data_IF_754973995755
#
_entry.id   IF_754973995755
#
_cell.length_a   1.000
_cell.length_b   1.000
_cell.length_c   1.000
_cell.angle_alpha   90.00
_cell.angle_beta   90.00
_cell.angle_gamma   90.00
#
_symmetry.space_group_name_H-M   'P 1'
#
loop_
_entity.id
_entity.type
_entity.pdbx_description
1 polymer ?
#
# COMPACT_ATOMS: atom_id res chain seq x y z
N UNK A 1 28.40 14.93 2.24
CA UNK A 1 28.99 14.85 0.76
C UNK A 1 28.61 13.82 0.21
N UNK A 2 27.30 14.48 -0.53
CA UNK A 2 26.36 13.29 -1.70
C UNK A 2 27.65 12.93 -2.75
N UNK A 3 28.03 11.88 -3.20
CA UNK A 3 28.99 11.35 -3.90
C UNK A 3 28.13 11.42 -5.21
N UNK A 4 28.78 11.81 -6.96
CA UNK A 4 28.51 11.87 -8.04
C UNK A 4 27.75 10.22 -8.72
N UNK A 5 27.80 9.54 -7.78
CA UNK A 5 27.31 7.70 -8.03
C UNK A 5 26.03 8.13 -7.48
N UNK A 6 26.03 8.57 -5.74
CA UNK A 6 24.48 8.48 -5.58
C UNK A 6 23.44 10.23 -6.18
N UNK A 7 23.73 10.70 -6.76
CA UNK A 7 23.16 11.86 -7.66
C UNK A 7 22.86 10.97 -9.04
N UNK A 8 23.76 10.21 -9.54
CA UNK A 8 23.20 9.46 -10.83
C UNK A 8 22.08 8.27 -10.54
N UNK A 9 22.20 7.76 -9.46
CA UNK A 9 21.20 6.54 -9.21
C UNK A 9 19.94 7.51 -8.91
N UNK A 10 20.15 8.61 -7.79
CA UNK A 10 18.46 9.78 -8.04
C UNK A 10 17.82 9.64 -9.15
N UNK A 11 19.03 9.90 -9.98
CA UNK A 11 18.31 10.64 -11.60
C UNK A 11 17.85 9.19 -12.64
N UNK A 12 18.44 8.65 -12.14
CA UNK A 12 17.66 7.27 -13.04
C UNK A 12 16.63 6.53 -12.13
N UNK A 13 16.45 6.72 -11.13
CA UNK A 13 15.28 6.33 -10.20
C UNK A 13 14.32 7.02 -10.60
N UNK A 14 14.47 8.20 -10.47
CA UNK A 14 13.41 9.62 -11.11
C UNK A 14 13.07 9.03 -12.29
N UNK A 15 13.60 8.57 -13.15
CA UNK A 15 13.53 8.50 -14.99
C UNK A 15 11.93 7.17 -14.95
N UNK A 16 12.81 6.15 -14.25
CA UNK A 16 12.07 4.79 -13.96
C UNK A 16 10.73 4.87 -13.28
N UNK A 17 10.72 5.91 -11.88
CA UNK A 17 9.93 6.24 -11.48
C UNK A 17 8.84 6.94 -12.45
N UNK A 18 9.02 7.66 -13.01
CA UNK A 18 8.03 8.55 -14.33
C UNK A 18 7.60 7.81 -15.38
N UNK A 19 8.38 6.89 -15.94
CA UNK A 19 8.10 5.84 -16.37
C UNK A 19 6.79 4.49 -15.85
N UNK A 20 6.84 4.36 -14.87
CA UNK A 20 5.84 3.65 -13.47
C UNK A 20 4.96 4.48 -13.46
N UNK A 21 4.90 5.56 -13.53
CA UNK A 21 3.76 6.37 -13.58
C UNK A 21 2.47 6.08 -14.25
N UNK A 22 3.75 6.29 -16.05
CA UNK A 22 2.90 6.40 -17.00
C UNK A 22 2.09 5.18 -17.48
N UNK A 23 3.00 3.67 -17.49
CA UNK A 23 2.58 2.58 -17.10
C UNK A 23 1.48 2.53 -16.65
N UNK A 24 1.19 2.97 -15.43
CA UNK A 24 -0.16 2.43 -14.20
C UNK A 24 -1.56 3.18 -14.97
N UNK A 25 -0.64 4.77 -15.37
CA UNK A 25 -1.99 5.18 -16.09
C UNK A 25 -2.59 4.23 -18.01
N UNK A 26 -1.87 4.19 -18.41
CA UNK A 26 -2.27 3.04 -19.54
C UNK A 26 -2.82 1.89 -19.34
N UNK A 27 -2.58 1.35 -18.23
CA UNK A 27 -3.33 0.19 -17.51
C UNK A 27 -4.35 0.37 -16.77
N UNK A 28 -4.98 1.53 -16.31
CA UNK A 28 -6.26 1.90 -16.04
C UNK A 28 -5.86 1.53 -14.19
N UNK A 29 -4.94 1.57 -13.50
CA UNK A 29 -4.48 1.14 -12.49
C UNK A 29 -4.45 3.03 -11.71
N UNK A 30 -4.39 3.82 -12.31
CA UNK A 30 -3.67 5.48 -11.74
C UNK A 30 -5.08 5.90 -12.63
N UNK A 31 -6.35 6.66 -12.25
CA UNK A 31 -7.13 7.25 -12.82
C UNK A 31 -7.20 8.80 -12.12
N UNK A 32 -6.65 8.87 -11.24
CA UNK A 32 -6.79 10.46 -10.89
C UNK A 32 -5.21 11.05 -10.72
N UNK A 33 -5.38 12.23 -10.39
CA UNK A 33 -3.69 12.92 -10.81
C UNK A 33 -3.60 13.15 -9.18
N UNK A 34 -4.12 12.70 -8.14
CA UNK A 34 -3.88 12.37 -6.40
C UNK A 34 -2.42 11.55 -6.49
N UNK A 35 -3.17 10.17 -6.67
CA UNK A 35 -2.68 9.18 -6.91
C UNK A 35 -1.31 8.84 -7.85
N UNK A 36 -1.42 9.47 -9.00
CA UNK A 36 0.12 9.95 -9.82
C UNK A 36 0.62 10.53 -8.96
N UNK A 37 0.10 11.69 -8.22
CA UNK A 37 1.11 12.33 -8.05
C UNK A 37 1.60 11.72 -6.74
N UNK A 38 0.89 11.05 -5.61
CA UNK A 38 1.62 10.34 -4.61
C UNK A 38 2.49 9.34 -5.24
N UNK A 39 2.39 8.69 -6.14
CA UNK A 39 3.35 7.82 -6.95
C UNK A 39 4.68 8.34 -7.69
N UNK A 40 4.31 9.40 -8.05
CA UNK A 40 5.48 10.37 -8.45
C UNK A 40 5.93 10.90 -7.56
N UNK A 41 5.88 10.94 -6.20
CA UNK A 41 7.07 11.41 -5.04
C UNK A 41 7.33 10.77 -4.45
N UNK A 42 6.91 9.52 -4.17
CA UNK A 42 7.38 8.45 -3.50
C UNK A 42 8.80 7.80 -4.12
N UNK A 43 10.00 7.52 -3.12
CA UNK A 43 11.21 6.88 -4.03
C UNK A 43 10.93 5.84 -3.70
N UNK A 44 10.17 4.55 -4.66
CA UNK A 44 9.73 3.08 -4.30
C UNK A 44 11.13 2.47 -4.11
N UNK A 45 11.97 2.75 -4.45
CA UNK A 45 13.68 1.61 -4.38
C UNK A 45 13.77 2.14 -3.00
N UNK A 46 13.69 2.83 -2.60
CA UNK A 46 14.29 2.85 -0.77
C UNK A 46 13.71 1.92 -0.45
N UNK A 47 12.10 0.93 -0.31
CA UNK A 47 11.12 0.23 0.26
C UNK A 47 11.57 -1.14 -0.37
N UNK A 48 12.25 -1.06 -1.50
CA UNK A 48 12.51 -2.20 -2.15
C UNK A 48 14.35 -2.65 -1.91
N UNK A 49 14.87 -2.21 -1.03
CA UNK A 49 16.28 -2.67 -0.55
C UNK A 49 16.56 -3.94 -1.03
N UNK A 50 17.96 -3.79 -1.53
CA UNK A 50 18.80 -4.36 -2.41
C UNK A 50 17.89 -5.44 -3.96
N UNK A 51 17.25 -4.49 -3.97
CA UNK A 51 16.48 -4.90 -5.36
C UNK A 51 17.05 -4.33 -6.41
N UNK A 52 17.50 -4.46 -7.91
CA UNK A 52 17.92 -3.99 -8.58
C UNK A 52 16.60 -2.60 -8.99
N UNK A 53 17.10 -1.11 -9.59
CA UNK A 53 16.09 -0.53 -9.38
C UNK A 53 15.31 -0.55 -11.01
N UNK A 54 15.59 -1.37 -11.58
CA UNK A 54 14.23 -1.57 -12.57
C UNK A 54 13.26 -2.63 -12.28
N UNK A 55 13.64 -3.59 -11.37
CA UNK A 55 12.72 -4.51 -10.98
C UNK A 55 11.81 -3.48 -9.59
N UNK A 56 12.68 -2.54 -8.97
CA UNK A 56 11.58 -2.15 -8.02
C UNK A 56 10.83 -1.11 -8.43
N UNK A 57 10.92 -0.57 -9.92
CA UNK A 57 9.62 0.39 -10.51
C UNK A 57 9.01 -0.01 -11.71
N UNK A 58 9.40 -1.47 -11.96
CA UNK A 58 8.23 -2.73 -12.50
C UNK A 58 6.97 -2.79 -12.16
N UNK A 59 6.05 -2.37 -12.88
CA UNK A 59 4.43 -1.73 -12.33
C UNK A 59 3.97 -2.76 -11.66
N UNK A 60 4.25 -3.74 -12.44
CA UNK A 60 3.16 -5.68 -12.54
C UNK A 60 4.02 -6.22 -11.59
N UNK A 61 5.01 -6.24 -10.93
CA UNK A 61 5.82 -7.00 -10.35
C UNK A 61 5.94 -6.55 -8.95
N UNK A 62 5.42 -7.95 -7.67
CA UNK A 62 6.03 -8.14 -6.40
C UNK A 62 7.30 -8.37 -6.19
N UNK A 63 8.07 -7.62 -4.69
CA UNK A 63 8.95 -8.12 -4.65
C UNK A 63 9.01 -8.38 -3.26
N UNK A 64 9.51 -9.86 -3.12
CA UNK A 64 9.56 -10.09 -1.97
C UNK A 64 10.74 -9.49 -0.97
N UNK A 65 10.17 -9.79 0.36
CA UNK A 65 11.06 -8.89 1.26
C UNK A 65 10.78 -9.74 2.64
N UNK A 66 10.29 -10.79 2.73
CA UNK A 66 10.86 -11.63 3.40
C UNK A 66 10.74 -13.10 2.85
N UNK A 67 11.63 -14.15 3.72
CA UNK A 67 11.12 -15.31 3.22
C UNK A 67 11.28 -16.37 4.64
N UNK A 68 10.69 -17.28 4.97
CA UNK A 68 11.02 -18.18 6.07
C UNK A 68 12.39 -19.33 5.78
N UNK A 69 12.85 -20.02 6.45
CA UNK A 69 13.99 -21.13 6.04
C UNK A 69 13.88 -21.83 4.82
N UNK A 70 12.57 -22.12 4.50
CA UNK A 70 12.28 -22.56 3.09
C UNK A 70 12.18 -22.23 2.29
N UNK A 71 12.60 -20.80 2.12
CA UNK A 71 12.39 -19.68 1.10
C UNK A 71 10.92 -19.80 0.60
N UNK A 72 10.13 -19.91 1.38
CA UNK A 72 8.84 -19.27 1.58
C UNK A 72 8.38 -17.74 1.45
N UNK A 73 8.28 -17.31 0.42
CA UNK A 73 8.04 -15.71 0.36
C UNK A 73 6.83 -15.64 2.13
N UNK A 74 7.36 -14.94 2.88
CA UNK A 74 6.51 -14.22 3.63
C UNK A 74 6.06 -12.61 4.00
N UNK A 75 6.62 -12.22 3.72
CA UNK A 75 5.99 -11.05 3.23
C UNK A 75 6.87 -10.30 1.90
N UNK A 76 6.22 -9.50 1.09
CA UNK A 76 6.64 -8.75 -0.25
C UNK A 76 6.04 -7.32 -0.34
N UNK A 77 6.92 -6.36 -1.14
CA UNK A 77 6.25 -5.20 -1.65
C UNK A 77 5.39 -5.42 -2.38
N UNK A 78 4.02 -5.34 -2.73
CA UNK A 78 3.26 -5.87 -3.38
C UNK A 78 3.49 -4.92 -4.73
N UNK A 79 3.08 -5.56 -6.02
CA UNK A 79 3.19 -4.70 -7.41
C UNK A 79 2.64 -3.52 -7.77
N UNK A 80 3.41 -2.37 -7.87
CA UNK A 80 2.66 -0.82 -7.78
C UNK A 80 0.94 -0.71 -8.09
N UNK A 81 0.85 -1.89 -9.56
CA UNK A 81 -0.05 -1.51 -9.53
C UNK A 81 -1.70 -2.14 -8.90
N UNK A 82 -1.23 -2.84 -8.28
CA UNK A 82 -2.17 -3.21 -7.48
C UNK A 82 -2.55 -2.36 -6.29
N UNK A 83 -1.56 -1.79 -5.87
CA UNK A 83 -1.56 -0.66 -4.61
C UNK A 83 -2.08 0.55 -5.42
N UNK A 84 -1.95 0.90 -6.48
CA UNK A 84 -2.53 2.17 -7.45
C UNK A 84 -4.26 1.88 -7.42
N UNK A 85 -4.47 0.71 -7.70
CA UNK A 85 -5.73 0.15 -7.61
C UNK A 85 -6.73 0.33 -6.14
N UNK A 86 -5.78 -0.13 -5.39
CA UNK A 86 -6.57 0.28 -3.95
C UNK A 86 -6.68 1.22 -3.35
N UNK A 87 -5.65 2.29 -3.30
CA UNK A 87 -5.65 3.50 -3.20
C UNK A 87 -6.72 4.31 -4.28
N UNK A 88 -6.96 4.43 -5.27
CA UNK A 88 -7.90 5.03 -6.32
C UNK A 88 -9.61 4.12 -5.58
N UNK A 89 -9.60 3.00 -5.32
CA UNK A 89 -10.55 2.71 -4.72
C UNK A 89 -10.65 2.68 -3.35
N UNK A 90 -10.11 3.22 -2.58
CA UNK A 90 -10.02 3.87 -1.23
C UNK A 90 -10.51 5.12 -1.24
N UNK A 91 -10.49 6.07 -2.19
CA UNK A 91 -10.50 7.56 -2.54
C UNK A 91 -10.09 8.34 -1.67
N UNK A 92 -8.87 8.65 -1.00
CA UNK A 92 -8.17 9.26 0.22
C UNK A 92 -8.46 10.94 -0.43
N UNK A 93 -8.54 11.69 0.74
CA UNK A 93 -8.83 12.83 0.66
C UNK A 93 -7.92 13.40 1.82
N UNK A 94 -7.59 14.65 1.46
CA UNK A 94 -6.45 15.30 2.43
C UNK A 94 -7.31 15.97 3.61
N UNK A 95 -6.32 15.63 5.16
CA UNK A 95 -6.81 15.41 6.11
C UNK A 95 -7.35 13.90 6.71
N UNK A 96 -7.81 12.97 5.92
CA UNK A 96 -7.95 12.00 6.16
C UNK A 96 -7.25 11.21 7.24
N UNK A 97 -7.63 10.36 8.56
CA UNK A 97 -6.88 9.41 8.95
C UNK A 97 -7.01 7.60 8.47
N UNK A 98 -5.97 7.26 8.05
CA UNK A 98 -5.67 6.18 7.22
C UNK A 98 -4.80 5.08 8.17
N UNK A 99 -5.62 3.90 8.09
CA UNK A 99 -4.97 2.98 8.77
C UNK A 99 -5.19 2.30 7.24
N UNK A 100 -3.01 1.56 7.42
CA UNK A 100 -2.75 0.23 6.64
C UNK A 100 -2.73 -1.10 6.95
N UNK A 101 -3.09 -2.08 6.63
CA UNK A 101 -3.07 -3.44 7.64
C UNK A 101 -1.88 -4.27 6.48
N UNK A 102 -0.78 -4.54 6.85
CA UNK A 102 0.41 -5.37 6.94
C UNK A 102 1.37 -4.05 6.14
N UNK A 103 2.46 -3.84 6.44
CA UNK A 103 3.58 -2.78 6.62
C UNK A 103 4.66 -3.27 5.64
N UNK A 104 4.52 -2.73 4.64
CA UNK A 104 5.82 -2.30 3.79
C UNK A 104 6.35 -1.06 3.69
N UNK A 105 5.72 -0.55 4.49
CA UNK A 105 6.46 1.46 4.49
C UNK A 105 6.01 1.79 2.97
N UNK A 106 5.98 1.55 1.95
CA UNK A 106 6.24 1.95 0.79
C UNK A 106 4.11 2.61 0.64
N UNK A 107 3.79 1.69 0.36
CA UNK A 107 2.14 2.13 1.05
C UNK A 107 1.93 2.95 2.00
N UNK A 108 2.56 3.14 2.73
CA UNK A 108 1.87 3.79 3.87
C UNK A 108 2.65 5.31 3.25
N UNK A 109 3.62 5.24 2.99
CA UNK A 109 3.94 6.57 1.89
C UNK A 109 3.67 7.13 0.97
N UNK A 110 3.00 6.17 0.66
CA UNK A 110 1.72 6.90 -0.26
C UNK A 110 0.91 7.29 0.05
N UNK A 111 -0.01 6.87 0.86
CA UNK A 111 -0.89 7.18 2.07
C UNK A 111 -0.80 8.39 2.58
N UNK A 112 0.46 8.71 2.95
CA UNK A 112 1.16 10.05 3.69
C UNK A 112 1.63 11.08 2.51
N UNK A 113 1.35 10.46 1.42
CA UNK A 113 1.58 11.93 0.37
C UNK A 113 -0.21 12.52 0.06
N UNK A 114 -1.19 11.64 0.14
CA UNK A 114 -2.48 11.62 -0.20
C UNK A 114 -2.96 12.24 0.75
N UNK A 115 -2.97 12.00 2.12
CA UNK A 115 -3.96 12.75 3.33
C UNK A 115 -3.00 14.04 3.41
N UNK A 116 -1.69 14.44 3.26
CA UNK A 116 -1.46 15.33 3.57
C UNK A 116 -0.96 15.64 4.87
N UNK A 117 -0.50 16.96 4.97
CA UNK A 117 -0.24 17.42 6.48
C UNK A 117 -1.44 17.38 7.62
N UNK A 118 -2.22 17.85 7.11
CA UNK A 118 -3.29 17.73 8.06
C UNK A 118 -4.21 15.99 8.85
N UNK A 119 -4.06 15.09 7.78
CA UNK A 119 -4.47 13.89 7.84
C UNK A 119 -3.28 13.24 8.94
N UNK A 120 -3.39 11.63 8.53
CA UNK A 120 -2.57 10.77 9.25
C UNK A 120 -2.56 9.56 8.44
N UNK A 121 -1.40 8.96 8.46
CA UNK A 121 -0.90 7.62 7.78
C UNK A 121 -0.46 6.71 9.16
N UNK A 122 -1.20 5.57 9.55
CA UNK A 122 -0.64 4.57 10.12
C UNK A 122 -0.78 3.12 9.48
N UNK A 123 0.34 2.40 10.08
CA UNK A 123 0.26 1.38 9.41
C UNK A 123 1.04 0.15 10.50
N UNK A 124 0.12 -0.83 10.49
CA UNK A 124 0.21 -2.35 11.70
C UNK A 124 0.87 -3.42 10.73
N UNK A 125 1.27 -3.61 11.61
CA UNK A 125 2.40 -5.25 11.22
C UNK A 125 2.52 -5.94 12.33
N UNK A 126 2.14 -7.32 12.43
CA UNK A 126 2.82 -8.69 13.38
C UNK A 126 4.10 -8.50 13.83
N UNK A 127 4.84 -8.63 12.32
CA UNK A 127 5.98 -9.08 12.40
C UNK A 127 7.02 -7.62 12.84
N UNK A 128 7.93 -8.07 14.24
CA UNK A 128 8.68 -7.01 14.58
C UNK A 128 10.01 -6.76 13.65
N UNK A 129 10.18 -7.55 12.59
CA UNK A 129 11.18 -7.31 11.44
C UNK A 129 10.80 -6.34 10.61
N UNK A 130 9.43 -6.87 10.11
CA UNK A 130 8.92 -5.92 8.76
C UNK A 130 8.49 -4.38 9.78
N UNK A 131 7.88 -4.67 10.71
CA UNK A 131 7.95 -2.70 11.55
C UNK A 131 9.28 -2.17 11.39
N UNK A 132 10.11 -3.21 11.67
CA UNK A 132 11.29 -2.28 11.92
C UNK A 132 11.56 -2.05 10.57
N UNK A 133 11.79 -2.42 9.87
CA UNK A 133 12.14 -2.50 8.38
C UNK A 133 11.18 -1.33 7.67
N UNK A 134 9.91 -1.17 7.62
CA UNK A 134 9.32 -0.21 7.59
C UNK A 134 9.60 0.88 7.54
N UNK A 135 9.95 1.14 9.12
CA UNK A 135 10.09 2.48 9.98
C UNK A 135 11.68 2.98 9.43
N UNK A 136 12.47 1.81 9.10
CA UNK A 136 13.92 2.76 8.65
C UNK A 136 13.66 3.09 7.17
N UNK A 137 13.07 2.73 6.64
CA UNK A 137 12.71 2.57 4.58
C UNK A 137 11.92 4.11 4.94
N UNK A 138 10.75 4.16 5.48
CA UNK A 138 10.39 5.60 5.69
C UNK A 138 11.41 6.59 6.10
N UNK A 139 11.95 6.80 7.42
CA UNK A 139 13.14 7.59 7.77
C UNK A 139 13.92 7.98 6.21
N UNK A 140 14.46 6.71 5.65
CA UNK A 140 15.14 6.94 4.41
C UNK A 140 14.81 7.66 3.32
N UNK A 141 13.01 7.98 3.29
CA UNK A 141 12.63 7.87 2.30
C UNK A 141 11.94 9.86 2.92
N UNK A 142 11.87 9.99 4.15
CA UNK A 142 11.65 11.58 4.72
C UNK A 142 10.23 11.48 5.33
N UNK A 143 9.57 9.63 5.29
CA UNK A 143 8.06 10.29 5.65
C UNK A 143 8.15 9.39 7.57
N UNK A 144 9.20 10.37 8.28
CA UNK A 144 8.87 9.88 9.80
C UNK A 144 7.57 10.29 10.17
N UNK A 145 7.18 11.07 9.86
CA UNK A 145 5.26 11.09 10.36
C UNK A 145 4.26 9.84 9.92
N UNK A 146 4.55 9.17 9.50
CA UNK A 146 4.12 7.56 9.56
C UNK A 146 4.03 6.93 11.05
N UNK A 147 3.00 6.68 11.14
CA UNK A 147 2.64 6.18 12.90
C UNK A 147 2.91 4.62 12.26
N UNK A 148 4.19 3.41 12.14
CA UNK A 148 4.24 2.32 12.30
C UNK A 148 3.96 1.55 13.66
N UNK A 149 3.21 0.49 14.05
CA UNK A 149 2.60 -0.15 14.93
C UNK A 149 2.72 -1.36 14.96
N UNK A 150 3.36 -2.19 15.82
CA UNK A 150 3.56 -3.64 16.03
C UNK A 150 2.70 -4.18 16.85
N UNK A 151 1.24 -4.97 16.32
CA UNK A 151 -0.01 -5.41 17.26
C UNK A 151 -0.24 -5.95 15.61
N UNK A 152 -1.15 -7.57 16.48
CA UNK A 152 -2.15 -8.21 15.71
C UNK A 152 -3.31 -7.02 15.18
N UNK A 153 -3.41 -7.14 13.77
CA UNK A 153 -4.24 -6.15 13.10
C UNK A 153 -5.71 -6.56 13.79
N UNK A 154 -6.10 -7.95 13.50
CA UNK A 154 -7.15 -8.71 14.39
C UNK A 154 -8.11 -7.98 15.27
N UNK A 155 -7.23 -7.26 15.85
CA UNK A 155 -8.16 -6.71 16.95
C UNK A 155 -7.89 -5.00 16.24
N UNK A 156 -7.67 -4.33 15.22
CA UNK A 156 -7.19 -2.97 14.90
C UNK A 156 -6.40 -2.50 15.57
N UNK A 157 -6.22 -0.56 15.56
CA UNK A 157 -5.92 -0.64 16.49
C UNK A 157 -6.67 0.72 17.34
N UNK A 158 -7.21 0.27 18.28
CA UNK A 158 -8.32 0.87 19.07
C UNK A 158 -7.70 2.57 19.48
N UNK A 159 -6.68 2.83 20.36
CA UNK A 159 -6.31 4.17 20.56
C UNK A 159 -6.14 5.27 19.81
N UNK A 160 -5.71 4.79 18.18
CA UNK A 160 -5.89 5.37 17.21
C UNK A 160 -7.05 5.63 16.40
N UNK A 161 -7.55 4.93 16.72
CA UNK A 161 -9.62 5.19 16.15
C UNK A 161 -10.03 6.57 16.17
N UNK A 162 -11.12 6.88 15.47
CA UNK A 162 -11.78 6.57 14.28
C UNK A 162 -10.96 6.31 13.03
N UNK A 163 -11.15 5.70 12.07
CA UNK A 163 -10.33 5.61 11.13
C UNK A 163 -11.35 5.89 9.89
N UNK A 164 -10.64 7.06 8.76
CA UNK A 164 -11.58 7.39 7.49
C UNK A 164 -11.76 6.29 6.23
N UNK A 165 -10.22 5.64 6.37
CA UNK A 165 -9.77 4.63 5.35
C UNK A 165 -9.57 3.16 6.24
N UNK A 166 -9.84 2.18 6.01
CA UNK A 166 -9.12 0.86 6.33
C UNK A 166 -8.49 -0.04 4.69
N UNK A 167 -7.20 -0.15 4.89
CA UNK A 167 -6.19 -0.37 3.35
C UNK A 167 -5.55 -1.54 4.00
N UNK A 168 -6.53 -3.00 3.40
CA UNK A 168 -5.69 -4.41 4.02
C UNK A 168 -4.76 -4.81 2.60
N UNK A 169 -3.37 -4.70 2.83
CA UNK A 169 -2.41 -5.07 1.98
C UNK A 169 -1.68 -6.75 2.07
N UNK A 170 -2.24 -6.95 3.65
CA UNK A 170 -2.01 -8.30 3.40
C UNK A 170 -2.91 -9.71 3.26
N UNK A 171 -3.00 -10.82 3.17
CA UNK A 171 -4.15 -11.58 3.18
C UNK A 171 -5.11 -11.57 4.13
N UNK A 172 -6.07 -11.16 3.81
CA UNK A 172 -7.49 -12.02 5.02
C UNK A 172 -8.43 -12.64 4.41
N UNK A 173 -9.08 -13.42 5.02
CA UNK A 173 -10.18 -14.64 4.70
C UNK A 173 -11.07 -14.10 5.18
N UNK A 174 -11.21 -13.14 5.93
CA UNK A 174 -12.28 -12.40 6.73
C UNK A 174 -11.92 -10.82 7.06
N UNK A 175 -13.53 -10.30 7.20
CA UNK A 175 -13.16 -9.12 8.26
C UNK A 175 -13.47 -8.82 9.23
N UNK A 176 -12.93 -8.86 10.25
CA UNK A 176 -12.88 -8.63 11.48
C UNK A 176 -13.73 -7.79 12.01
N UNK A 177 -14.39 -7.62 13.07
CA UNK A 177 -15.73 -6.67 13.29
C UNK A 177 -15.08 -5.66 14.22
N UNK A 178 -13.61 -5.66 14.48
CA UNK A 178 -12.93 -4.56 15.39
C UNK A 178 -12.53 -3.57 14.09
N UNK A 179 -12.39 -3.98 12.89
CA UNK A 179 -12.46 -3.04 11.86
C UNK A 179 -13.54 -1.98 11.22
N UNK A 180 -14.75 -2.52 11.39
CA UNK A 180 -15.99 -2.03 11.50
C UNK A 180 -15.73 -0.75 12.44
N UNK A 181 -15.68 -1.55 13.50
CA UNK A 181 -15.83 -0.36 14.93
C UNK A 181 -15.22 0.27 14.97
N UNK A 182 -14.40 0.34 14.08
CA UNK A 182 -13.28 1.81 14.11
C UNK A 182 -13.32 2.69 12.97
N UNK A 183 -14.19 1.97 12.00
CA UNK A 183 -14.05 2.99 10.77
C UNK A 183 -15.42 4.36 11.32
N UNK A 184 -14.84 5.46 10.99
CA UNK A 184 -15.84 6.92 10.76
C UNK A 184 -16.88 6.16 10.43
N UNK A 185 -18.57 7.22 10.81
CA UNK A 185 -19.04 6.94 10.20
C UNK A 185 -19.47 7.01 8.40
N UNK A 186 -18.72 7.67 8.22
CA UNK A 186 -17.96 7.41 6.00
C UNK A 186 -17.51 6.73 5.99
N UNK A 187 -16.41 5.92 7.01
CA UNK A 187 -15.60 5.42 6.60
C UNK A 187 -15.57 4.38 5.38
N UNK A 188 -14.30 3.29 5.11
CA UNK A 188 -13.97 2.80 3.80
C UNK A 188 -13.40 1.60 4.24
N UNK A 189 -13.18 0.33 4.11
CA UNK A 189 -12.26 -0.40 3.94
C UNK A 189 -12.26 -1.14 2.63
N UNK A 190 -10.90 -0.99 2.15
CA UNK A 190 -10.52 -1.56 0.95
C UNK A 190 -9.65 -2.94 1.19
N UNK A 191 -10.13 -4.07 0.88
CA UNK A 191 -9.20 -5.37 1.49
C UNK A 191 -9.71 -6.44 0.32
N UNK A 192 -8.61 -7.18 0.30
CA UNK A 192 -7.94 -8.44 -0.99
C UNK A 192 -8.96 -9.25 -0.56
N UNK A 193 -10.12 -9.90 -0.63
CA UNK A 193 -11.06 -10.79 -0.37
C UNK A 193 -10.57 -12.33 -1.42
N UNK A 194 -10.70 -13.17 -0.86
CA UNK A 194 -10.46 -14.49 -1.80
C UNK A 194 -11.76 -15.02 -1.58
N UNK A 195 -12.20 -15.10 -2.97
CA UNK A 195 -13.72 -15.12 -2.80
C UNK A 195 -13.65 -16.57 -4.30
N UNK A 196 -14.34 -17.30 -3.72
CA UNK A 196 -14.25 -19.08 -4.42
C UNK A 196 -12.73 -19.32 -6.10
N UNK A 197 -12.19 -19.03 -5.57
CA UNK A 197 -10.49 -19.07 -5.70
C UNK A 197 -9.88 -18.00 -6.87
N UNK A 198 -10.30 -16.73 -6.47
CA UNK A 198 -10.39 -15.59 -7.06
C UNK A 198 -10.05 -14.14 -5.86
N UNK A 199 -9.11 -13.89 -6.22
CA UNK A 199 -8.76 -12.48 -4.66
C UNK A 199 -9.48 -11.31 -5.65
N UNK A 200 -9.99 -10.70 -5.03
CA UNK A 200 -10.26 -9.41 -5.79
C UNK A 200 -10.10 -7.86 -4.42
N UNK A 201 -9.98 -7.15 -4.85
CA UNK A 201 -10.00 -5.98 -4.07
C UNK A 201 -11.32 -5.70 -3.72
N UNK A 202 -11.46 -5.45 -2.58
CA UNK A 202 -13.19 -4.66 -2.76
C UNK A 202 -13.17 -3.39 -1.55
N UNK A 203 -13.75 -2.26 -1.56
CA UNK A 203 -14.60 -1.43 -1.18
C UNK A 203 -15.64 -1.78 -0.57
N UNK A 204 -15.93 -1.95 0.87
CA UNK A 204 -17.13 -1.60 1.52
C UNK A 204 -17.12 -0.31 2.84
N UNK A 205 -18.23 -0.19 2.82
CA UNK A 205 -18.72 1.38 3.70
C UNK A 205 -19.14 0.56 5.17
N UNK A 206 -19.89 1.19 6.02
CA UNK A 206 -20.43 0.89 7.19
C UNK A 206 -21.31 0.36 6.33
N UNK A 207 -21.77 -0.88 7.64
CA UNK A 207 -23.13 -1.31 7.39
C UNK A 207 -22.75 -2.41 6.59
N UNK A 208 -21.76 -3.10 5.83
CA UNK A 208 -21.52 -4.41 5.52
C UNK A 208 -21.98 -4.27 3.60
N UNK A 209 -22.25 -3.21 3.25
CA UNK A 209 -23.13 -3.08 1.57
C UNK A 209 -21.73 -2.46 0.93
N UNK A 210 -21.80 -3.30 -0.20
CA UNK A 210 -20.57 -2.66 -1.07
C UNK A 210 -21.25 -1.49 -1.89
N UNK A 211 -20.20 -1.00 -1.78
CA UNK A 211 -20.01 0.63 -1.95
C UNK A 211 -20.53 0.65 -3.11
N UNK A 212 -21.13 1.86 -3.98
CA UNK A 212 -21.67 1.99 -5.49
C UNK A 212 -20.45 1.93 -6.19
N UNK A 213 -20.86 1.22 -6.90
CA UNK A 213 -19.33 1.00 -8.13
C UNK A 213 -18.98 1.62 -8.64
N UNK A 214 -17.52 1.44 -8.52
CA UNK A 214 -16.52 1.95 -9.36
C UNK A 214 -16.25 0.60 -10.42
N UNK A 215 -16.58 0.75 -11.81
CA UNK A 215 -16.60 -0.11 -12.76
C UNK A 215 -15.07 -0.18 -12.46
N UNK A 216 -14.34 -1.50 -12.33
CA UNK A 216 -13.83 -2.32 -12.60
C UNK A 216 -13.10 -2.54 -14.25
N UNK A 217 -12.77 -2.11 -14.82
CA UNK A 217 -12.46 -2.54 -16.20
C UNK A 217 -12.08 -3.92 -16.03
N UNK A 218 -12.54 -4.85 -17.08
CA UNK A 218 -12.13 -5.70 -16.95
C UNK A 218 -11.22 -6.42 -17.67
N UNK A 219 -10.03 -6.53 -16.69
CA UNK A 219 -8.64 -6.75 -17.47
C UNK A 219 -8.70 -8.26 -16.70
N UNK A 220 -8.32 -9.26 -17.76
CA UNK A 220 -8.35 -10.59 -17.63
C UNK A 220 -7.16 -11.40 -16.94
N UNK A 221 -5.92 -10.71 -17.07
CA UNK A 221 -4.37 -10.89 -16.79
C UNK A 221 -3.48 -10.02 -15.74
N UNK A 222 -4.52 -10.59 -14.44
CA UNK A 222 -4.40 -10.02 -13.22
C UNK A 222 -4.25 -11.36 -12.68
N UNK A 223 -3.07 -11.87 -12.95
CA UNK A 223 -3.14 -13.25 -12.11
C UNK A 223 -2.12 -12.50 -10.69
N UNK A 224 -3.48 -12.84 -9.76
CA UNK A 224 -2.82 -12.95 -7.98
C UNK A 224 -2.15 -14.10 -7.76
N UNK A 225 -1.13 -13.86 -7.29
CA UNK A 225 -0.40 -15.53 -7.11
C UNK A 225 -0.87 -15.91 -5.60
N UNK A 226 -2.28 -16.96 -5.38
CA UNK A 226 -2.66 -17.01 -3.90
C UNK A 226 -1.04 -18.06 -3.79
N UNK A 227 -1.30 -18.34 -2.04
CA UNK A 227 -0.67 -19.26 -1.56
C UNK A 227 -1.35 -20.17 -0.90
N UNK A 228 -1.20 -21.32 -0.80
CA UNK A 228 -1.95 -22.10 -0.06
C UNK A 228 -2.04 -22.24 1.81
#
# INVERSE_FOLDING_TARGET
MTTVRDENIDEEAASLRAVMVRELRDLGAITSDSVAGAVAAVPRHLFAVGQPLKAAYAANQALVIKRDEDGTALSSLSAAHIQAVMLEQAGIEPGMRVLEVGSGGYNAALIAELVGKEGASISVDIDPEIVERARRCLDAAGYEQVEVVQADAVAGVPGLAPFDRIIVTAGAWDIPSAWLDQLSERGRIVVPLRMRGLTRSRAVGPGGRPGAEGGLARNPRVGVVARP
#
